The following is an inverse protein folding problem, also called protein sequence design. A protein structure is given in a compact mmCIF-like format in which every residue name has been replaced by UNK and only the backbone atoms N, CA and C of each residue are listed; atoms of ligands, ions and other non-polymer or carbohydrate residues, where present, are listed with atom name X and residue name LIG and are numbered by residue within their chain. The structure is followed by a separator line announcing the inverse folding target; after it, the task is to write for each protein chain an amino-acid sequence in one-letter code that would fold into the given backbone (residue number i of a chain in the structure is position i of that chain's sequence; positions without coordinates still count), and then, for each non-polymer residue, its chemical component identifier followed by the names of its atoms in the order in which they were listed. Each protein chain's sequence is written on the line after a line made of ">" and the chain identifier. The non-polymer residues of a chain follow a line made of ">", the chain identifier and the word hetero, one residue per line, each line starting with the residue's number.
data_IF_301723608077
#
_entry.id   IF_301723608077
#
_cell.length_a   1.000
_cell.length_b   1.000
_cell.length_c   1.000
_cell.angle_alpha   90.00
_cell.angle_beta   90.00
_cell.angle_gamma   90.00
#
_symmetry.space_group_name_H-M   'P 1'
#
loop_
_entity.id
_entity.type
_entity.pdbx_description
1 polymer ?
#
# COMPACT_ATOMS: atom_id res chain seq x y z
N UNK A 1 29.49 -61.77 20.16
CA UNK A 1 29.71 -60.73 20.15
C UNK A 1 29.70 -60.42 18.27
N UNK A 2 29.54 -59.81 17.90
CA UNK A 2 29.14 -58.26 17.87
C UNK A 2 27.67 -57.84 17.28
N UNK A 3 27.34 -56.88 17.65
CA UNK A 3 26.63 -55.63 17.18
C UNK A 3 26.10 -55.83 15.62
N UNK A 4 24.64 -55.88 15.82
CA UNK A 4 23.26 -55.35 14.81
C UNK A 4 23.20 -54.22 14.29
N UNK A 5 23.31 -54.24 12.87
CA UNK A 5 23.57 -53.09 11.56
C UNK A 5 21.67 -53.23 11.01
N UNK A 6 20.83 -52.42 11.93
CA UNK A 6 19.26 -52.33 11.31
C UNK A 6 19.13 -50.97 9.85
N UNK A 7 19.22 -51.47 9.10
CA UNK A 7 18.74 -50.70 8.09
C UNK A 7 17.34 -49.93 7.92
N UNK A 8 17.65 -48.45 8.15
CA UNK A 8 16.60 -47.56 8.52
C UNK A 8 16.11 -47.25 6.96
N UNK A 9 14.80 -47.87 6.68
CA UNK A 9 14.31 -47.16 5.59
C UNK A 9 13.33 -45.75 6.07
N UNK A 10 13.76 -44.67 5.19
CA UNK A 10 12.84 -43.40 6.20
C UNK A 10 12.06 -43.28 4.52
N UNK A 11 10.92 -43.17 4.95
CA UNK A 11 9.72 -43.20 4.27
C UNK A 11 9.42 -41.42 4.27
N UNK A 12 9.72 -40.95 3.31
CA UNK A 12 9.39 -39.58 2.53
C UNK A 12 7.84 -39.21 2.79
N UNK A 13 7.70 -38.49 3.96
CA UNK A 13 6.32 -37.94 3.97
C UNK A 13 5.79 -36.77 3.12
N UNK A 14 5.43 -36.95 2.29
CA UNK A 14 4.85 -35.89 0.74
C UNK A 14 4.54 -34.46 1.69
N UNK A 15 5.38 -33.73 1.49
CA UNK A 15 5.48 -31.97 1.77
C UNK A 15 4.54 -31.64 0.85
N UNK A 16 3.05 -31.40 1.15
CA UNK A 16 2.02 -30.47 0.48
C UNK A 16 2.02 -29.27 2.05
N UNK A 17 2.54 -28.24 1.43
CA UNK A 17 2.14 -26.81 2.51
C UNK A 17 0.99 -27.02 3.29
N UNK A 18 1.39 -26.71 4.60
CA UNK A 18 0.04 -26.22 5.94
C UNK A 18 -0.71 -25.15 4.96
N UNK A 19 -1.48 -24.98 5.27
CA UNK A 19 -2.71 -23.85 4.25
C UNK A 19 -2.13 -22.39 5.18
N UNK A 20 -2.62 -21.19 4.50
CA UNK A 20 -2.34 -20.16 5.70
C UNK A 20 -3.52 -20.03 6.59
N UNK A 21 -2.32 -19.04 8.22
CA UNK A 21 -3.33 -19.14 8.76
C UNK A 21 -4.14 -17.64 9.00
N UNK A 22 -5.36 -18.21 8.64
CA UNK A 22 -6.08 -17.13 8.60
C UNK A 22 -6.71 -16.36 9.81
N UNK A 23 -7.19 -14.96 10.08
CA UNK A 23 -7.51 -14.53 11.09
C UNK A 23 -8.66 -14.57 11.46
N UNK A 24 -9.40 -14.85 12.45
CA UNK A 24 -10.41 -15.27 13.06
C UNK A 24 -11.74 -14.37 12.56
N UNK A 25 -11.27 -13.28 12.29
CA UNK A 25 -12.37 -12.61 11.84
C UNK A 25 -13.19 -12.82 9.93
N UNK A 26 -11.34 -12.88 9.35
CA UNK A 26 -11.58 -13.26 7.83
C UNK A 26 -12.13 -14.86 8.03
N UNK A 27 -12.11 -15.51 8.66
CA UNK A 27 -12.76 -17.15 9.03
C UNK A 27 -13.81 -16.78 8.96
N UNK A 28 -14.22 -16.16 10.13
CA UNK A 28 -15.75 -15.57 9.98
C UNK A 28 -16.25 -15.11 8.80
N UNK A 29 -15.56 -14.06 8.36
CA UNK A 29 -16.58 -13.79 7.17
C UNK A 29 -16.07 -14.91 5.95
N UNK A 30 -14.96 -15.53 5.64
CA UNK A 30 -14.82 -16.51 4.82
C UNK A 30 -16.32 -17.67 5.06
N UNK A 31 -16.23 -18.37 6.19
CA UNK A 31 -17.58 -19.20 6.44
C UNK A 31 -18.87 -18.20 6.22
N UNK A 32 -19.14 -17.15 6.38
CA UNK A 32 -20.68 -16.42 5.89
C UNK A 32 -20.74 -16.34 4.79
N UNK A 33 -19.52 -15.84 3.99
CA UNK A 33 -19.53 -15.97 2.32
C UNK A 33 -19.71 -17.56 1.72
N UNK A 34 -19.09 -18.69 2.09
CA UNK A 34 -19.04 -19.68 2.35
C UNK A 34 -21.11 -20.12 1.91
N UNK A 35 -21.49 -20.00 3.70
CA UNK A 35 -22.85 -20.44 3.82
C UNK A 35 -23.82 -19.66 2.73
N UNK A 36 -23.47 -18.49 2.35
CA UNK A 36 -24.28 -17.92 1.66
C UNK A 36 -23.73 -18.43 -0.19
N UNK A 37 -22.75 -18.97 -0.75
CA UNK A 37 -22.64 -19.40 -1.89
C UNK A 37 -23.12 -20.57 -1.87
N UNK A 38 -22.87 -22.05 -1.05
CA UNK A 38 -23.69 -22.85 -0.53
C UNK A 38 -25.21 -22.77 -1.36
N UNK A 39 -25.57 -22.15 -0.95
CA UNK A 39 -27.58 -21.81 -1.59
C UNK A 39 -27.16 -21.31 -2.70
N UNK A 40 -26.34 -21.50 -3.41
CA UNK A 40 -26.29 -21.36 -5.46
C UNK A 40 -26.39 -22.14 -5.69
N UNK A 41 -27.33 -22.33 -6.74
CA UNK A 41 -27.13 -23.38 -8.22
C UNK A 41 -25.87 -23.18 -9.12
N UNK A 42 -25.21 -24.09 -9.92
CA UNK A 42 -23.92 -23.72 -10.36
C UNK A 42 -24.43 -22.97 -11.58
N UNK A 43 -25.69 -22.74 -12.00
CA UNK A 43 -25.89 -21.63 -12.95
C UNK A 43 -26.08 -20.13 -12.15
N UNK A 44 -26.35 -20.02 -10.76
CA UNK A 44 -26.42 -19.02 -10.07
C UNK A 44 -25.00 -17.98 -10.15
N UNK A 45 -24.11 -19.32 -9.62
CA UNK A 45 -22.57 -18.88 -9.74
C UNK A 45 -22.10 -18.54 -10.56
N UNK A 46 -22.34 -19.16 -11.80
CA UNK A 46 -21.76 -18.30 -13.30
C UNK A 46 -22.59 -17.05 -13.42
N UNK A 47 -23.47 -16.54 -12.95
CA UNK A 47 -24.00 -15.36 -12.97
C UNK A 47 -23.18 -14.36 -12.10
N UNK A 48 -23.15 -14.85 -10.62
CA UNK A 48 -22.79 -14.56 -9.87
C UNK A 48 -21.15 -13.39 -9.90
N UNK A 49 -20.57 -14.39 -10.84
CA UNK A 49 -18.63 -13.94 -11.28
C UNK A 49 -19.42 -13.31 -12.44
N UNK A 50 -20.03 -12.94 -12.94
CA UNK A 50 -20.37 -12.32 -13.70
C UNK A 50 -21.12 -10.54 -13.39
N UNK A 51 -21.71 -10.65 -12.56
CA UNK A 51 -22.09 -9.62 -11.86
C UNK A 51 -21.04 -9.19 -10.60
N UNK A 52 -20.16 -10.06 -10.18
CA UNK A 52 -19.26 -9.79 -9.52
C UNK A 52 -18.17 -8.47 -10.66
N UNK A 53 -17.82 -8.81 -11.16
CA UNK A 53 -16.93 -8.17 -12.66
C UNK A 53 -17.45 -6.38 -12.52
N UNK A 54 -19.07 -6.30 -12.41
CA UNK A 54 -19.47 -5.14 -12.73
C UNK A 54 -20.14 -4.56 -11.49
N UNK A 55 -20.51 -4.98 -10.34
CA UNK A 55 -20.83 -4.25 -8.87
C UNK A 55 -20.37 -3.30 -8.42
N UNK A 56 -19.21 -3.26 -9.23
CA UNK A 56 -18.08 -2.37 -8.33
C UNK A 56 -17.36 -1.61 -9.59
N UNK A 57 -17.49 -0.27 -9.16
CA UNK A 57 -17.01 0.88 -10.27
C UNK A 57 -15.04 0.51 -10.10
N UNK A 58 -14.77 -0.52 -10.18
CA UNK A 58 -12.87 -0.44 -10.16
C UNK A 58 -13.29 -1.91 -9.31
N UNK A 59 -13.17 -3.26 -9.98
CA UNK A 59 -13.72 -4.55 -9.35
C UNK A 59 -12.20 -5.20 -8.57
N UNK A 60 -12.66 -4.91 -7.43
CA UNK A 60 -11.08 -5.36 -5.97
C UNK A 60 -10.82 -6.78 -6.38
N UNK A 61 -11.64 -7.72 -7.23
CA UNK A 61 -11.16 -8.80 -7.71
C UNK A 61 -10.95 -9.00 -9.25
N UNK A 62 -9.85 -8.96 -9.43
CA UNK A 62 -9.86 -8.42 -11.29
C UNK A 62 -10.30 -9.95 -11.84
N UNK A 63 -10.75 -9.53 -13.58
CA UNK A 63 -11.12 -10.86 -13.82
C UNK A 63 -10.39 -12.22 -14.10
N UNK A 64 -8.94 -11.93 -14.07
CA UNK A 64 -7.87 -13.01 -14.50
C UNK A 64 -7.83 -13.71 -12.50
N UNK A 65 -8.05 -13.28 -12.16
CA UNK A 65 -7.96 -13.72 -10.84
C UNK A 65 -9.45 -14.54 -10.05
N UNK A 66 -10.48 -14.18 -10.81
CA UNK A 66 -11.67 -14.75 -10.72
C UNK A 66 -11.83 -15.87 -11.62
N UNK A 67 -10.93 -15.90 -12.44
CA UNK A 67 -11.24 -17.09 -13.19
C UNK A 67 -10.51 -18.37 -12.95
N UNK A 68 -8.74 -17.79 -12.29
CA UNK A 68 -7.68 -18.55 -11.66
C UNK A 68 -8.24 -19.46 -10.06
N UNK A 69 -8.76 -18.04 -9.47
CA UNK A 69 -9.07 -18.52 -7.92
C UNK A 69 -10.48 -19.29 -7.61
N UNK A 70 -11.08 -18.27 -8.10
CA UNK A 70 -12.62 -18.22 -8.11
C UNK A 70 -13.63 -19.25 -8.71
N UNK A 71 -13.02 -19.98 -9.63
CA UNK A 71 -13.49 -21.36 -9.88
C UNK A 71 -14.45 -22.08 -8.93
N UNK A 72 -14.13 -22.33 -7.84
CA UNK A 72 -14.90 -23.07 -6.93
C UNK A 72 -15.62 -22.10 -5.54
N UNK A 73 -16.86 -22.81 -5.26
CA UNK A 73 -17.05 -21.97 -4.00
C UNK A 73 -16.35 -21.26 -2.66
N UNK A 74 -15.62 -22.52 -2.41
CA UNK A 74 -14.75 -22.61 -1.79
C UNK A 74 -13.57 -21.17 -2.13
N UNK A 75 -13.22 -21.27 -3.37
CA UNK A 75 -12.06 -20.22 -3.63
C UNK A 75 -12.70 -18.87 -3.68
N UNK A 76 -13.87 -18.88 -4.26
CA UNK A 76 -14.38 -17.32 -4.38
C UNK A 76 -14.86 -16.73 -3.37
N UNK A 77 -14.94 -17.82 -1.79
CA UNK A 77 -15.45 -17.44 -0.47
C UNK A 77 -14.02 -16.73 -0.05
N UNK A 78 -12.83 -17.23 -0.17
CA UNK A 78 -11.48 -17.05 0.43
C UNK A 78 -11.45 -15.83 -0.49
N UNK A 79 -11.19 -15.45 -1.59
CA UNK A 79 -10.96 -13.75 -2.71
C UNK A 79 -12.21 -12.88 -2.30
N UNK A 80 -13.54 -13.25 -1.64
CA UNK A 80 -14.10 -12.22 -1.19
C UNK A 80 -13.89 -12.01 0.50
N UNK A 81 -13.32 -12.66 1.16
CA UNK A 81 -12.47 -12.52 2.23
C UNK A 81 -11.55 -11.86 2.38
N UNK A 82 -10.37 -11.80 1.45
CA UNK A 82 -8.99 -11.35 1.32
C UNK A 82 -9.53 -10.03 0.66
N UNK A 83 -10.18 -9.60 -0.26
CA UNK A 83 -10.17 -8.24 -1.37
C UNK A 83 -11.19 -7.74 -0.73
N UNK A 84 -12.14 -7.74 0.27
CA UNK A 84 -13.21 -7.33 0.97
C UNK A 84 -13.18 -6.95 2.27
N UNK A 85 -13.35 -5.81 2.76
CA UNK A 85 -13.44 -5.57 4.45
C UNK A 85 -15.05 -6.31 4.99
N UNK A 86 -15.49 -6.04 6.19
CA UNK A 86 -16.77 -6.87 6.74
C UNK A 86 -17.86 -6.20 5.83
N UNK A 87 -18.22 -4.74 5.89
CA UNK A 87 -19.16 -3.65 5.41
C UNK A 87 -19.28 -4.08 3.66
N UNK A 88 -17.94 -4.16 3.68
CA UNK A 88 -17.83 -3.37 1.58
C UNK A 88 -17.88 -5.12 0.76
N UNK A 89 -17.98 -6.06 1.88
CA UNK A 89 -18.35 -7.88 1.40
C UNK A 89 -19.82 -7.76 1.68
N UNK A 90 -20.45 -6.89 2.35
CA UNK A 90 -21.92 -7.06 2.59
C UNK A 90 -22.54 -6.08 1.55
N UNK A 91 -22.08 -4.80 1.32
CA UNK A 91 -22.77 -3.95 0.38
C UNK A 91 -22.77 -4.94 -1.20
N UNK A 92 -21.48 -5.54 -1.78
CA UNK A 92 -21.22 -5.74 -3.22
C UNK A 92 -22.35 -7.60 -2.90
N UNK A 93 -22.12 -8.15 -1.95
CA UNK A 93 -23.22 -9.45 -2.01
C UNK A 93 -24.84 -9.03 -1.84
N UNK A 94 -25.22 -7.75 -1.20
CA UNK A 94 -26.35 -7.39 -1.35
C UNK A 94 -26.62 -7.06 -3.19
N UNK A 95 -25.88 -6.43 -3.38
CA UNK A 95 -26.37 -6.12 -5.13
C UNK A 95 -26.18 -6.91 -5.73
N UNK A 96 -24.95 -8.06 -5.50
CA UNK A 96 -25.12 -9.34 -6.21
C UNK A 96 -26.38 -10.16 -6.06
N UNK A 97 -26.54 -10.10 -4.80
CA UNK A 97 -27.89 -11.05 -4.82
C UNK A 97 -28.96 -10.27 -5.48
N UNK A 98 -29.18 -8.81 -5.21
CA UNK A 98 -30.31 -8.29 -5.94
C UNK A 98 -30.49 -8.69 -7.36
N UNK A 99 -29.02 -8.30 -7.91
CA UNK A 99 -29.55 -9.21 -9.45
C UNK A 99 -29.49 -10.39 -9.94
N UNK A 100 -29.06 -10.90 -9.05
CA UNK A 100 -29.50 -12.62 -8.86
C UNK A 100 -30.68 -12.60 -8.58
N UNK A 101 -31.56 -12.10 -8.22
CA UNK A 101 -32.91 -12.14 -7.92
C UNK A 101 -33.06 -12.92 -6.36
N UNK A 102 -32.31 -13.23 -5.72
CA UNK A 102 -31.90 -13.95 -4.33
C UNK A 102 -32.15 -13.15 -2.92
N UNK A 103 -33.56 -12.49 -3.41
CA UNK A 103 -33.82 -12.01 -2.14
C UNK A 103 -34.47 -12.25 -0.67
N UNK A 104 -34.31 -13.72 -0.80
CA UNK A 104 -34.69 -14.30 0.43
C UNK A 104 -32.81 -14.79 1.32
N UNK A 105 -32.07 -14.31 0.85
CA UNK A 105 -30.30 -14.57 1.00
C UNK A 105 -29.85 -12.54 1.46
N UNK A 106 -30.91 -12.02 1.36
CA UNK A 106 -30.15 -10.47 1.78
C UNK A 106 -30.44 -10.04 3.27
N UNK A 107 -31.57 -11.14 3.74
CA UNK A 107 -31.46 -10.48 5.25
C UNK A 107 -30.26 -11.27 6.13
N UNK A 108 -29.53 -12.34 5.35
CA UNK A 108 -28.04 -13.02 5.66
C UNK A 108 -26.85 -11.98 5.72
N UNK A 109 -27.19 -10.41 4.95
CA UNK A 109 -26.42 -9.70 4.89
C UNK A 109 -26.61 -7.89 5.14
N UNK A 110 -27.99 -7.89 5.75
CA UNK A 110 -28.67 -6.79 6.07
C UNK A 110 -28.61 -7.18 8.13
N UNK A 111 -27.64 -6.43 8.13
CA UNK A 111 -28.01 -6.81 9.65
C UNK A 111 -28.64 -5.10 10.31
N UNK A 112 -29.07 -5.79 12.00
CA UNK A 112 -30.18 -4.97 11.93
C UNK A 112 -30.03 -3.78 12.59
N UNK A 113 -28.50 -3.16 12.68
CA UNK A 113 -27.75 -2.04 12.92
C UNK A 113 -27.38 -1.15 11.61
N UNK A 114 -28.47 -1.51 10.30
CA UNK A 114 -28.34 -0.86 9.03
C UNK A 114 -29.99 -0.50 8.80
N UNK A 115 -30.94 -0.48 9.66
CA UNK A 115 -32.04 -0.35 9.55
C UNK A 115 -32.33 1.21 9.51
N UNK A 116 -31.67 2.19 10.28
CA UNK A 116 -31.48 3.43 9.75
C UNK A 116 -30.85 4.08 9.17
N UNK A 117 -31.43 4.28 7.89
CA UNK A 117 -30.62 4.78 7.07
C UNK A 117 -29.55 5.49 7.10
N UNK A 118 -28.20 4.95 6.94
CA UNK A 118 -26.93 5.92 6.80
C UNK A 118 -27.24 6.50 5.63
N UNK A 119 -28.35 6.94 5.37
CA UNK A 119 -27.39 8.82 4.85
C UNK A 119 -25.91 8.97 5.64
N UNK A 120 -24.74 8.38 4.62
CA UNK A 120 -23.78 8.85 5.49
C UNK A 120 -23.79 9.86 6.05
N UNK A 121 -23.23 10.25 7.33
CA UNK A 121 -23.12 11.68 7.58
C UNK A 121 -21.97 12.14 6.69
N UNK A 122 -23.00 13.02 5.78
CA UNK A 122 -21.65 13.78 5.41
C UNK A 122 -22.58 15.02 6.67
N UNK A 123 -20.97 14.55 7.26
CA UNK A 123 -20.51 16.20 8.28
C UNK A 123 -20.11 16.82 6.95
N UNK A 124 -21.18 17.59 6.15
CA UNK A 124 -20.50 18.47 5.74
C UNK A 124 -19.56 19.40 6.40
N UNK A 125 -18.23 18.71 6.03
CA UNK A 125 -17.35 19.09 6.15
C UNK A 125 -17.57 21.09 5.92
N UNK A 126 -17.62 21.80 6.41
CA UNK A 126 -18.19 22.92 6.36
C UNK A 126 -16.82 23.60 5.39
N UNK A 127 -17.44 23.44 4.01
CA UNK A 127 -16.45 23.68 2.79
C UNK A 127 -15.39 25.10 3.20
N UNK A 128 -14.28 25.21 3.62
CA UNK A 128 -13.41 26.67 3.60
C UNK A 128 -13.80 26.61 2.15
N UNK A 129 -14.74 26.96 0.91
CA UNK A 129 -14.27 27.82 0.47
C UNK A 129 -14.94 29.28 0.51
N UNK A 130 -15.08 30.07 1.59
CA UNK A 130 -15.09 31.10 1.75
C UNK A 130 -13.69 31.88 1.96
N UNK A 131 -13.64 32.10 0.93
CA UNK A 131 -12.08 32.79 0.73
C UNK A 131 -11.83 34.14 2.01
N UNK A 132 -11.23 33.76 2.72
CA UNK A 132 -10.65 34.63 3.79
C UNK A 132 -8.84 34.18 3.39
N UNK A 133 -8.62 35.22 2.78
CA UNK A 133 -6.61 35.23 2.77
C UNK A 133 -6.19 34.86 4.09
N UNK A 134 -5.26 34.10 4.48
CA UNK A 134 -4.84 33.91 5.24
C UNK A 134 -4.23 32.92 6.38
N UNK A 135 -5.04 31.60 5.71
CA UNK A 135 -4.72 30.12 7.30
C UNK A 135 -4.99 28.89 6.23
N UNK A 136 -4.86 28.61 5.33
CA UNK A 136 -4.88 27.08 4.52
C UNK A 136 -4.12 26.53 3.39
N UNK A 137 -2.66 27.35 3.36
CA UNK A 137 -2.05 26.33 2.21
C UNK A 137 -1.22 24.85 3.43
N UNK A 138 -1.74 25.18 4.22
CA UNK A 138 -1.58 23.33 4.60
C UNK A 138 -2.62 22.53 5.26
N UNK A 139 -1.73 21.39 5.23
CA UNK A 139 -2.93 19.90 5.47
C UNK A 139 -2.89 19.85 7.40
N UNK A 140 -4.14 19.43 7.74
CA UNK A 140 -4.32 19.56 9.15
C UNK A 140 -4.36 18.36 9.16
N UNK A 141 -2.30 17.84 9.73
CA UNK A 141 -2.17 16.91 10.39
C UNK A 141 -1.89 16.53 11.76
N UNK A 142 -2.98 17.28 12.75
CA UNK A 142 -3.75 17.60 13.85
C UNK A 142 -4.52 15.99 13.88
N UNK A 143 -4.86 15.23 13.19
CA UNK A 143 -5.23 13.71 13.60
C UNK A 143 -3.74 12.59 13.76
N UNK A 144 -4.47 11.24 13.95
CA UNK A 144 -3.77 10.38 14.26
C UNK A 144 -2.81 10.12 12.62
N UNK A 145 -1.30 10.34 13.02
CA UNK A 145 -0.45 9.67 11.86
C UNK A 145 -0.14 8.14 11.99
N UNK A 146 -0.91 7.37 10.85
CA UNK A 146 -0.11 6.22 10.45
C UNK A 146 0.50 5.79 9.44
N UNK A 147 1.58 5.08 9.68
CA UNK A 147 2.41 4.47 8.87
C UNK A 147 2.78 2.76 8.76
N UNK A 148 3.25 2.41 7.40
CA UNK A 148 3.22 0.90 7.15
C UNK A 148 4.53 0.74 6.73
N UNK A 149 5.43 0.41 7.46
CA UNK A 149 6.78 0.10 6.85
C UNK A 149 7.37 -1.20 6.44
N UNK A 150 7.75 -1.77 4.99
CA UNK A 150 7.44 -3.12 4.92
C UNK A 150 9.21 -3.00 4.02
N UNK A 151 10.02 -3.90 4.48
CA UNK A 151 11.45 -4.15 4.19
C UNK A 151 11.68 -5.58 4.24
N UNK A 152 12.48 -6.09 3.12
CA UNK A 152 13.04 -7.25 3.14
C UNK A 152 14.52 -6.91 3.16
N UNK A 153 15.19 -7.68 4.01
CA UNK A 153 16.58 -7.70 4.54
C UNK A 153 17.03 -8.76 3.97
N UNK A 154 16.76 -9.59 3.96
CA UNK A 154 17.23 -11.39 3.04
C UNK A 154 17.53 -10.68 1.51
N UNK A 155 19.09 -11.24 1.82
CA UNK A 155 20.18 -10.75 0.71
C UNK A 155 19.88 -9.54 0.39
N UNK A 156 19.79 -8.58 1.26
CA UNK A 156 20.09 -6.73 1.23
C UNK A 156 20.83 -6.61 2.08
N UNK A 157 22.15 -6.90 2.43
CA UNK A 157 23.09 -6.18 3.53
C UNK A 157 23.03 -4.68 3.55
N UNK A 158 22.70 -4.01 4.31
CA UNK A 158 22.69 -2.62 5.22
C UNK A 158 20.94 -2.28 5.51
N UNK A 159 20.25 -3.14 5.12
CA UNK A 159 18.70 -2.89 5.01
C UNK A 159 17.78 -3.15 6.36
N UNK A 160 19.12 -3.90 7.36
CA UNK A 160 18.30 -3.74 8.58
C UNK A 160 18.53 -1.88 9.29
N UNK A 161 19.69 -1.25 8.90
CA UNK A 161 20.03 -0.05 8.69
C UNK A 161 19.19 1.24 8.66
N UNK A 162 18.35 0.50 7.12
CA UNK A 162 17.39 1.54 6.67
C UNK A 162 16.04 1.10 7.24
N UNK A 163 15.58 0.36 7.92
CA UNK A 163 14.56 -0.12 9.19
C UNK A 163 14.79 0.64 10.30
N UNK A 164 15.95 0.64 10.70
CA UNK A 164 16.22 1.91 12.33
C UNK A 164 16.22 2.68 11.78
N UNK A 165 16.79 3.39 10.89
CA UNK A 165 16.56 4.92 10.44
C UNK A 165 15.54 5.24 10.51
N UNK A 166 14.29 4.53 9.88
CA UNK A 166 13.24 5.05 9.26
C UNK A 166 12.24 4.90 10.81
N UNK A 167 12.63 3.64 11.15
CA UNK A 167 11.80 3.35 12.61
C UNK A 167 11.74 5.14 13.45
N UNK A 168 13.34 5.44 13.63
CA UNK A 168 13.58 6.56 14.09
C UNK A 168 13.14 7.94 14.12
N UNK A 169 12.99 8.12 12.44
CA UNK A 169 12.48 9.24 11.40
C UNK A 169 10.60 9.34 12.02
N UNK A 170 10.29 7.91 11.41
CA UNK A 170 8.68 7.84 11.89
C UNK A 170 8.70 8.17 13.39
N UNK A 171 9.57 8.13 14.74
CA UNK A 171 9.12 8.24 15.70
C UNK A 171 8.98 9.83 16.06
N UNK A 172 10.01 10.40 15.22
CA UNK A 172 10.73 11.91 15.24
C UNK A 172 9.20 12.55 14.94
N UNK A 173 8.70 11.55 13.95
CA UNK A 173 7.66 12.74 13.23
C UNK A 173 5.90 12.17 13.59
N UNK A 174 5.82 11.63 15.28
CA UNK A 174 5.09 10.90 15.73
C UNK A 174 3.53 10.01 14.51
N UNK A 175 4.44 9.32 14.24
CA UNK A 175 3.60 8.11 13.21
C UNK A 175 3.48 6.63 13.98
N UNK A 176 1.93 6.42 14.28
CA UNK A 176 2.18 5.15 15.17
C UNK A 176 2.11 4.16 13.40
N UNK A 177 3.66 3.01 13.75
CA UNK A 177 3.57 2.27 12.35
C UNK A 177 3.66 1.05 12.91
N UNK A 178 3.08 0.18 11.55
CA UNK A 178 3.08 -1.48 11.13
C UNK A 178 4.52 -1.66 10.49
N UNK A 179 4.99 -2.70 11.14
CA UNK A 179 6.23 -3.31 10.53
C UNK A 179 6.16 -4.97 10.21
N UNK A 180 6.46 -5.00 8.62
CA UNK A 180 6.24 -5.96 8.10
C UNK A 180 7.77 -6.65 7.58
N UNK A 181 8.91 -7.09 8.16
CA UNK A 181 10.12 -7.55 7.55
C UNK A 181 10.26 -9.00 7.06
N UNK A 182 10.94 -8.82 6.10
CA UNK A 182 10.65 -10.34 4.96
C UNK A 182 9.33 -10.89 4.49
N UNK A 183 8.77 -10.64 4.22
CA UNK A 183 7.16 -10.62 3.81
C UNK A 183 7.57 -11.48 2.35
N UNK A 184 7.07 -12.72 1.98
CA UNK A 184 6.00 -13.56 0.94
C UNK A 184 5.12 -12.47 0.49
N UNK A 185 4.89 -12.86 -0.89
CA UNK A 185 3.65 -11.99 -1.54
C UNK A 185 2.36 -11.89 -0.45
N UNK A 186 1.39 -13.08 -0.19
CA UNK A 186 0.63 -13.23 0.88
C UNK A 186 0.57 -12.74 1.96
N UNK A 187 1.90 -12.56 2.53
CA UNK A 187 2.02 -12.11 4.20
C UNK A 187 1.94 -10.59 3.96
N UNK A 188 2.59 -10.06 2.65
CA UNK A 188 2.74 -8.24 2.46
C UNK A 188 0.85 -7.96 2.29
N UNK A 189 0.59 -8.78 1.01
CA UNK A 189 -0.96 -8.00 0.72
C UNK A 189 -2.15 -8.38 1.80
N UNK A 190 -1.80 -9.57 2.66
CA UNK A 190 -2.49 -9.34 3.96
C UNK A 190 -2.61 -8.37 4.63
N UNK A 191 -1.29 -7.98 5.05
CA UNK A 191 -1.09 -7.00 6.35
C UNK A 191 -1.21 -5.69 6.10
N UNK A 192 -0.70 -5.34 4.59
CA UNK A 192 -1.17 -3.67 3.90
C UNK A 192 -2.59 -4.08 3.85
N UNK A 193 -2.98 -4.73 3.29
CA UNK A 193 -4.71 -5.15 3.38
C UNK A 193 -5.01 -4.60 4.88
N UNK A 194 -4.71 -5.45 5.57
CA UNK A 194 -5.21 -4.96 7.30
C UNK A 194 -5.11 -3.90 7.70
N UNK A 195 -3.65 -2.93 7.77
CA UNK A 195 -3.45 -2.00 7.87
C UNK A 195 -4.37 -0.70 7.30
N UNK A 196 -4.65 -0.79 6.06
CA UNK A 196 -5.74 -0.24 5.02
C UNK A 196 -6.95 -0.37 5.65
N UNK A 197 -7.50 -1.60 6.11
CA UNK A 197 -8.89 -1.43 6.66
C UNK A 197 -8.79 -0.82 8.52
N UNK A 198 -7.62 -1.10 9.11
CA UNK A 198 -7.50 -0.78 9.98
C UNK A 198 -7.82 0.90 10.21
N UNK A 199 -6.90 1.76 9.29
CA UNK A 199 -7.44 3.04 8.90
C UNK A 199 -9.15 2.89 9.06
N UNK A 200 -9.41 2.65 7.56
CA UNK A 200 -11.22 3.24 7.48
C UNK A 200 -11.52 2.83 9.10
N UNK A 201 -11.51 2.15 9.77
CA UNK A 201 -12.09 1.60 10.78
C UNK A 201 -11.62 2.77 12.35
N UNK A 202 -11.06 3.49 11.95
CA UNK A 202 -10.68 4.86 13.32
C UNK A 202 -11.46 5.18 13.27
N UNK A 203 -12.20 5.68 14.44
CA UNK A 203 -13.49 6.60 14.96
C UNK A 203 -12.54 7.96 14.62
N UNK A 204 -11.66 8.00 15.59
CA UNK A 204 -11.07 9.22 15.51
C UNK A 204 -10.31 10.11 13.77
N UNK A 205 -10.35 11.32 13.95
CA UNK A 205 -9.84 11.93 12.34
C UNK A 205 -7.99 11.26 11.99
N UNK A 206 -8.02 10.85 11.04
CA UNK A 206 -6.62 10.40 10.60
C UNK A 206 -6.21 11.63 9.95
N UNK A 207 -5.11 12.26 10.10
CA UNK A 207 -4.27 13.47 9.79
C UNK A 207 -3.55 13.18 8.83
N UNK A 208 -2.86 11.97 8.33
CA UNK A 208 -1.90 11.58 7.41
C UNK A 208 -1.66 10.11 7.48
N UNK A 209 -1.50 9.30 6.37
CA UNK A 209 -0.76 7.89 5.48
C UNK A 209 0.71 7.87 5.24
N UNK A 210 1.41 6.82 5.70
CA UNK A 210 2.66 7.32 4.89
C UNK A 210 3.07 5.67 5.07
N UNK A 211 3.59 4.91 3.61
CA UNK A 211 3.61 3.39 3.58
C UNK A 211 5.33 3.55 2.76
N UNK A 212 6.18 3.21 3.40
CA UNK A 212 7.44 2.52 3.31
C UNK A 212 7.79 1.19 2.69
N UNK A 213 8.24 1.56 1.71
CA UNK A 213 8.67 -0.43 1.10
C UNK A 213 10.09 -0.43 0.47
N UNK A 214 10.59 -0.65 1.41
CA UNK A 214 12.65 -1.02 0.76
C UNK A 214 12.54 -2.42 0.60
N UNK A 215 12.72 -2.80 -0.81
CA UNK A 215 12.65 -4.01 -1.14
C UNK A 215 13.72 -3.90 -2.45
N UNK A 216 14.32 -5.39 -2.84
CA UNK A 216 14.61 -5.48 -4.17
C UNK A 216 13.22 -5.63 -5.24
N UNK A 217 13.33 -4.72 -6.72
CA UNK A 217 13.05 -4.01 -7.30
C UNK A 217 12.72 -4.21 -8.97
N UNK A 218 12.01 -3.90 -9.42
CA UNK A 218 12.10 -3.72 -10.78
C UNK A 218 10.95 -2.98 -11.22
N UNK A 219 10.90 -2.17 -12.93
CA UNK A 219 10.11 -1.62 -13.35
C UNK A 219 8.53 -1.67 -13.07
N UNK A 220 8.05 -0.83 -11.92
CA UNK A 220 6.63 -1.04 -11.17
C UNK A 220 6.29 -2.12 -10.07
N UNK A 221 7.44 -3.27 -10.08
CA UNK A 221 7.39 -4.29 -9.08
C UNK A 221 8.26 -4.51 -7.95
N UNK A 222 7.98 -4.73 -7.06
CA UNK A 222 8.67 -5.25 -5.36
C UNK A 222 9.06 -6.65 -5.28
N UNK A 223 10.02 -6.96 -4.96
CA UNK A 223 10.22 -8.21 -4.84
C UNK A 223 10.36 -8.98 -3.65
N UNK A 224 9.73 -9.99 -3.49
CA UNK A 224 9.36 -10.49 -1.32
C UNK A 224 10.46 -11.42 -1.31
N UNK A 225 10.66 -12.20 -0.27
CA UNK A 225 11.85 -12.75 0.50
C UNK A 225 12.28 -13.70 -0.36
N UNK A 226 10.76 -14.30 -0.78
CA UNK A 226 10.99 -15.73 -1.88
C UNK A 226 11.03 -15.55 -3.68
N UNK A 227 11.29 -14.06 -3.79
CA UNK A 227 11.61 -13.80 -5.42
C UNK A 227 9.96 -13.53 -5.93
N UNK A 228 8.55 -13.40 -5.18
CA UNK A 228 7.44 -13.22 -6.10
C UNK A 228 7.01 -11.60 -5.94
N UNK A 229 6.72 -11.50 -6.73
CA UNK A 229 7.01 -9.99 -7.66
C UNK A 229 5.21 -9.29 -6.99
N UNK A 230 5.06 -8.35 -6.33
CA UNK A 230 3.98 -7.12 -5.95
C UNK A 230 4.05 -6.15 -7.02
N UNK A 231 2.87 -5.55 -7.86
CA UNK A 231 2.52 -4.46 -8.33
C UNK A 231 2.65 -3.31 -7.21
N UNK A 232 3.85 -1.93 -7.68
CA UNK A 232 3.51 -0.80 -6.72
C UNK A 232 1.98 0.07 -6.94
N UNK A 233 1.44 -0.21 -8.23
CA UNK A 233 0.51 0.38 -8.50
C UNK A 233 -0.68 -0.20 -7.87
N UNK A 234 -0.79 -1.46 -7.51
CA UNK A 234 -2.04 -2.34 -6.90
C UNK A 234 -1.69 -1.76 -5.33
N UNK A 235 -0.73 -1.72 -4.51
CA UNK A 235 -0.65 -1.03 -3.60
C UNK A 235 -1.43 0.92 -3.23
N UNK A 236 -0.85 1.67 -4.49
CA UNK A 236 -0.97 3.09 -4.58
C UNK A 236 -2.59 2.74 -4.77
N UNK A 237 -3.05 1.95 -5.45
CA UNK A 237 -4.63 1.70 -5.25
C UNK A 237 -5.37 1.38 -3.84
N UNK A 238 -4.92 0.63 -3.11
CA UNK A 238 -5.08 0.03 -1.74
C UNK A 238 -5.50 1.26 -0.95
N UNK A 239 -5.20 2.57 -1.23
CA UNK A 239 -4.91 3.70 -0.40
C UNK A 239 -5.70 5.35 -0.96
N UNK A 240 -6.50 5.20 -2.42
CA UNK A 240 -7.04 5.49 -2.84
C UNK A 240 -8.07 6.45 -2.59
N UNK A 241 -8.95 7.37 -3.10
CA UNK A 241 -10.04 8.09 -2.20
C UNK A 241 -11.25 6.90 -2.28
N UNK A 242 -11.40 5.84 -2.68
CA UNK A 242 -12.64 4.79 -2.94
C UNK A 242 -12.04 3.18 -2.20
N UNK A 243 -10.67 3.46 -1.98
CA UNK A 243 -10.83 2.19 -1.26
C UNK A 243 -9.75 2.22 0.35
N UNK A 244 -9.60 3.51 -0.01
CA UNK A 244 -9.33 3.79 1.97
C UNK A 244 -10.39 5.33 2.05
N UNK A 245 -11.70 5.50 2.13
CA UNK A 245 -11.82 6.99 2.40
C UNK A 245 -11.64 7.62 3.68
N UNK A 246 -11.14 7.17 4.74
CA UNK A 246 -10.33 7.73 5.78
C UNK A 246 -9.40 8.81 5.04
N UNK A 247 -8.52 8.58 4.17
CA UNK A 247 -7.88 9.69 3.43
C UNK A 247 -7.97 10.42 2.61
N UNK A 248 -9.43 10.33 2.46
CA UNK A 248 -10.31 11.48 1.47
C UNK A 248 -9.30 12.70 1.91
N UNK A 249 -8.67 13.78 1.33
CA UNK A 249 -8.11 15.47 0.97
C UNK A 249 -6.76 14.80 2.42
N UNK A 250 -6.57 13.76 2.81
CA UNK A 250 -5.49 13.94 3.36
C UNK A 250 -4.34 13.41 2.85
N UNK A 251 -2.92 13.96 3.09
CA UNK A 251 -2.22 13.38 2.54
C UNK A 251 -1.69 12.03 2.59
N UNK A 252 -1.14 10.96 1.37
CA UNK A 252 -0.52 9.37 1.40
C UNK A 252 0.39 9.94 0.81
N UNK A 253 1.74 9.19 1.68
CA UNK A 253 2.98 9.65 1.57
C UNK A 253 3.50 7.84 1.24
N UNK A 254 4.15 7.97 -0.07
CA UNK A 254 4.85 7.04 -0.32
C UNK A 254 6.63 6.51 -0.81
N UNK A 255 7.32 6.47 0.41
CA UNK A 255 8.87 6.13 0.26
C UNK A 255 8.93 5.02 -0.52
N UNK A 256 9.44 4.62 -1.61
CA UNK A 256 10.10 3.58 -1.97
C UNK A 256 10.97 3.68 -2.24
N UNK A 257 12.46 2.30 -1.47
CA UNK A 257 13.70 2.12 -1.88
C UNK A 257 13.63 0.90 -2.52
N UNK A 258 13.43 0.94 -4.07
CA UNK A 258 13.66 -0.18 -4.70
C UNK A 258 14.15 -0.12 -6.04
N UNK A 259 14.94 -1.22 -6.66
CA UNK A 259 15.38 -0.49 -7.91
C UNK A 259 14.19 -0.60 -8.94
N UNK A 260 14.29 0.47 -9.90
CA UNK A 260 13.51 0.69 -11.22
C UNK A 260 13.67 -0.34 -12.46
N UNK A 261 14.84 -0.65 -12.42
CA UNK A 261 15.19 -1.36 -13.63
C UNK A 261 17.29 -1.62 -13.23
N UNK A 262 17.80 -1.63 -14.29
CA UNK A 262 19.00 -2.16 -14.06
C UNK A 262 20.06 -0.97 -14.93
N UNK A 263 19.82 0.06 -15.04
CA UNK A 263 20.86 1.28 -15.88
C UNK A 263 21.29 1.85 -14.99
N UNK A 264 22.93 2.84 -14.78
CA UNK A 264 23.29 3.48 -14.31
C UNK A 264 23.87 5.05 -14.83
N UNK A 265 23.47 5.59 -13.91
CA UNK A 265 23.97 7.12 -14.37
C UNK A 265 25.14 7.66 -14.08
N UNK A 266 25.82 7.72 -15.11
CA UNK A 266 27.41 7.97 -15.36
C UNK A 266 27.46 10.10 -15.37
N UNK A 267 26.31 10.67 -14.92
CA UNK A 267 26.20 11.73 -14.92
C UNK A 267 26.78 12.88 -16.32
N UNK A 268 25.67 14.01 -16.42
CA UNK A 268 26.30 14.99 -17.45
C UNK A 268 26.83 16.05 -17.03
N UNK A 269 27.50 17.23 -17.80
CA UNK A 269 27.78 18.71 -17.42
C UNK A 269 26.92 19.31 -18.23
N UNK A 270 26.29 20.24 -17.23
CA UNK A 270 24.75 21.29 -17.96
C UNK A 270 24.77 22.00 -17.53
N UNK A 271 24.92 23.31 -18.48
CA UNK A 271 24.16 24.93 -17.92
C UNK A 271 22.76 24.62 -18.21
N UNK A 272 21.87 25.14 -17.14
CA UNK A 272 20.77 25.05 -16.56
C UNK A 272 19.75 26.77 -17.28
N UNK A 273 18.79 26.37 -18.01
CA UNK A 273 17.54 27.32 -17.82
C UNK A 273 16.18 26.72 -17.39
N UNK A 274 15.02 27.34 -16.92
CA UNK A 274 13.34 26.72 -16.66
C UNK A 274 12.66 27.79 -17.01
N UNK A 275 11.32 27.04 -17.59
CA UNK A 275 10.29 28.03 -17.66
C UNK A 275 8.90 27.17 -16.96
N UNK A 276 7.73 28.14 -16.49
CA UNK A 276 6.87 27.99 -15.37
C UNK A 276 5.47 27.75 -16.48
N UNK A 277 4.31 27.80 -16.20
CA UNK A 277 2.92 28.63 -16.01
C UNK A 277 1.45 27.43 -15.72
N UNK A 278 0.17 28.43 -15.00
CA UNK A 278 -0.20 28.29 -14.10
C UNK A 278 -2.19 27.46 -14.62
N UNK A 279 -2.62 27.32 -13.66
CA UNK A 279 -4.25 27.04 -13.41
C UNK A 279 -4.93 26.84 -14.28
N UNK A 280 -6.36 26.21 -14.56
CA UNK A 280 -8.10 26.63 -13.93
C UNK A 280 -8.24 25.76 -13.62
N UNK A 281 -9.53 26.13 -12.86
CA UNK A 281 -10.48 25.45 -11.94
C UNK A 281 -12.36 25.00 -12.81
N UNK A 282 -12.55 23.85 -12.26
CA UNK A 282 -13.57 23.33 -12.86
C UNK A 282 -14.11 22.13 -11.59
N UNK A 283 -15.46 22.19 -11.20
CA UNK A 283 -16.32 21.68 -10.16
C UNK A 283 -15.85 20.26 -10.02
N UNK A 284 -14.60 19.83 -8.81
CA UNK A 284 -14.42 19.06 -8.96
C UNK A 284 -15.21 17.54 -8.25
N UNK A 285 -15.17 16.57 -8.67
CA UNK A 285 -15.36 15.23 -8.12
C UNK A 285 -13.99 14.99 -8.07
N UNK A 286 -13.55 14.84 -6.80
CA UNK A 286 -11.90 14.22 -6.43
C UNK A 286 -11.38 13.22 -7.44
N UNK A 287 -10.63 13.44 -8.09
CA UNK A 287 -9.98 12.13 -8.39
C UNK A 287 -9.46 11.38 -8.18
N UNK A 288 -10.09 10.18 -8.44
CA UNK A 288 -9.85 8.18 -7.77
C UNK A 288 -8.24 8.98 -6.97
N UNK A 289 -7.62 9.08 -7.61
CA UNK A 289 -5.61 9.47 -6.78
C UNK A 289 -5.54 10.99 -6.63
N UNK A 290 -5.62 11.52 -5.41
CA UNK A 290 -5.40 12.71 -4.81
C UNK A 290 -4.42 12.92 -3.85
N UNK A 291 -4.03 14.09 -3.46
CA UNK A 291 -3.07 13.94 -2.42
C UNK A 291 -2.25 13.12 -2.41
N UNK A 292 -1.46 12.22 -3.51
CA UNK A 292 -0.13 11.43 -3.47
C UNK A 292 0.80 12.51 -3.32
N UNK A 293 1.91 11.86 -1.99
CA UNK A 293 3.76 12.54 -2.67
C UNK A 293 4.31 11.06 -2.92
N UNK A 294 4.68 10.83 -3.88
CA UNK A 294 5.57 9.40 -4.25
C UNK A 294 7.32 9.62 -4.51
N UNK A 295 8.00 9.34 -3.34
CA UNK A 295 9.67 9.17 -3.36
C UNK A 295 10.15 7.79 -4.00
N UNK A 296 10.83 7.97 -5.24
CA UNK A 296 11.93 7.13 -5.69
C UNK A 296 13.35 7.50 -5.20
N UNK A 297 13.99 5.97 -5.25
CA UNK A 297 15.70 6.55 -4.87
C UNK A 297 16.41 6.62 -6.12
N UNK A 298 15.60 6.62 -7.48
CA UNK A 298 16.16 6.59 -8.57
C UNK A 298 15.27 6.75 -10.04
N UNK A 299 15.42 7.50 -10.56
CA UNK A 299 14.87 7.93 -11.88
C UNK A 299 14.27 6.24 -12.48
N UNK A 300 13.23 6.39 -13.28
CA UNK A 300 12.62 5.11 -13.84
C UNK A 300 14.07 3.94 -14.94
N UNK A 301 14.27 2.78 -14.62
CA UNK A 301 15.13 2.26 -15.29
C UNK A 301 16.24 1.83 -14.44
N UNK A 302 16.78 2.75 -13.29
CA UNK A 302 17.87 2.75 -12.97
C UNK A 302 17.76 2.09 -11.56
N UNK A 303 18.98 1.50 -11.26
CA UNK A 303 19.27 0.98 -9.80
C UNK A 303 19.66 1.92 -8.65
N UNK A 304 18.60 0.91 -7.30
CA UNK A 304 18.54 1.98 -6.53
C UNK A 304 19.73 1.63 -4.85
N UNK A 305 20.72 2.14 -5.31
CA UNK A 305 22.30 2.60 -4.47
C UNK A 305 21.75 2.02 -2.99
N UNK A 306 22.61 1.22 -2.50
CA UNK A 306 22.99 0.90 -1.11
C UNK A 306 24.28 0.50 -0.52
N UNK A 307 24.75 0.58 0.77
CA UNK A 307 25.78 0.20 0.94
C UNK A 307 25.60 -0.96 2.00
N UNK A 308 26.73 -1.69 2.36
CA UNK A 308 26.44 -3.11 2.75
C UNK A 308 26.17 -2.42 4.43
N UNK A 309 27.07 -1.30 4.71
CA UNK A 309 26.56 -1.03 6.52
C UNK A 309 26.06 -0.05 6.69
N UNK A 310 26.27 1.34 6.07
CA UNK A 310 25.73 2.12 6.39
C UNK A 310 23.89 2.50 5.85
N UNK A 311 23.67 1.29 4.96
CA UNK A 311 22.34 1.09 4.49
C UNK A 311 22.21 2.35 2.97
N UNK A 312 20.72 2.28 2.69
CA UNK A 312 20.16 3.06 1.31
C UNK A 312 20.92 4.54 1.17
N UNK A 313 21.04 5.08 0.02
CA UNK A 313 21.69 6.23 0.10
C UNK A 313 20.58 7.15 0.07
N UNK A 314 19.38 7.09 -0.14
CA UNK A 314 18.37 7.68 0.55
C UNK A 314 18.05 7.69 1.53
N UNK A 315 17.90 6.69 2.36
CA UNK A 315 16.94 6.37 3.48
C UNK A 315 18.31 7.11 4.71
N UNK A 316 20.00 7.31 4.37
CA UNK A 316 20.81 7.92 5.63
C UNK A 316 20.53 9.55 4.67
N UNK A 317 20.83 9.38 3.90
CA UNK A 317 20.48 11.24 3.67
C UNK A 317 19.02 11.91 4.09
N UNK A 318 18.01 10.89 4.35
CA UNK A 318 16.80 11.75 4.88
C UNK A 318 17.44 11.77 6.65
N UNK A 319 17.55 10.62 6.79
CA UNK A 319 18.24 10.89 8.83
C UNK A 319 19.37 11.85 8.67
N UNK A 320 19.91 12.57 8.30
CA UNK A 320 20.99 13.61 8.22
C UNK A 320 20.35 15.22 8.04
N UNK A 321 19.61 15.12 6.97
CA UNK A 321 18.86 16.03 6.54
C UNK A 321 17.63 16.62 7.46
N UNK A 322 17.13 15.22 7.99
CA UNK A 322 16.17 15.49 9.36
C UNK A 322 16.92 15.84 10.49
N UNK A 323 18.31 15.48 10.48
CA UNK A 323 19.01 15.87 12.02
C UNK A 323 19.33 17.41 11.98
N UNK A 324 19.39 17.84 10.68
CA UNK A 324 19.60 19.69 10.34
C UNK A 324 18.62 20.03 10.88
N UNK A 325 17.54 19.85 10.06
CA UNK A 325 16.31 20.80 9.56
C UNK A 325 15.03 20.44 10.90
N UNK A 326 15.20 19.50 10.75
CA UNK A 326 13.76 19.00 11.81
C UNK A 326 12.75 19.01 10.83
N UNK A 327 11.31 19.12 11.44
CA UNK A 327 10.24 18.76 11.23
C UNK A 327 9.45 20.41 10.26
N UNK A 328 10.35 21.40 10.28
CA UNK A 328 10.52 22.79 9.63
C UNK A 328 10.08 23.24 8.64
N UNK A 329 10.33 22.11 7.20
CA UNK A 329 9.77 22.23 5.94
C UNK A 329 8.81 21.35 5.73
N UNK A 330 8.37 21.50 4.22
CA UNK A 330 7.15 20.99 3.99
C UNK A 330 7.98 19.58 3.48
N UNK A 331 6.81 18.97 3.29
CA UNK A 331 7.65 17.60 2.55
C UNK A 331 8.63 17.69 1.53
N UNK A 332 7.66 18.25 0.64
CA UNK A 332 8.44 18.48 -0.95
C UNK A 332 10.09 18.73 -1.01
N UNK A 333 10.08 20.12 0.14
CA UNK A 333 11.47 21.16 0.37
C UNK A 333 12.03 19.96 1.34
N UNK A 334 11.58 18.91 1.99
CA UNK A 334 12.45 18.03 2.81
C UNK A 334 13.22 17.24 2.07
N UNK A 335 12.36 16.83 1.02
CA UNK A 335 12.95 15.87 -0.17
C UNK A 335 13.78 16.58 -1.17
N UNK A 336 13.30 17.33 -1.33
CA UNK A 336 14.46 18.44 -1.88
C UNK A 336 16.03 18.68 -1.71
N UNK A 337 15.91 18.71 -0.26
CA UNK A 337 17.25 18.81 0.24
C UNK A 337 18.18 17.38 0.56
N UNK A 338 17.31 16.39 0.57
CA UNK A 338 17.79 15.17 0.71
C UNK A 338 18.42 14.61 -0.76
N UNK A 339 17.10 15.43 -2.04
CA UNK A 339 17.67 15.21 -2.82
C UNK A 339 19.43 15.81 -3.53
N UNK A 340 19.09 16.93 -3.04
CA UNK A 340 20.38 17.99 -3.07
C UNK A 340 21.43 17.54 -3.01
N UNK A 341 21.61 16.85 -1.40
CA UNK A 341 22.93 16.18 -0.41
C UNK A 341 23.01 14.58 -1.15
N UNK A 342 22.12 13.91 -1.94
CA UNK A 342 22.51 13.00 -2.75
C UNK A 342 23.27 13.61 -4.32
N UNK A 343 22.75 14.28 -4.85
CA UNK A 343 23.08 14.89 -6.60
C UNK A 343 24.53 15.12 -6.01
N UNK A 344 24.92 15.30 -5.06
CA UNK A 344 26.39 16.43 -4.87
C UNK A 344 27.57 15.15 -3.94
N UNK A 345 26.97 14.15 -3.51
CA UNK A 345 27.81 13.22 -3.13
C UNK A 345 28.10 12.17 -4.31
N UNK A 346 29.37 11.90 -4.25
CA UNK A 346 30.03 10.82 -5.16
C UNK A 346 30.08 9.21 -4.87
N UNK A 347 29.06 8.91 -5.43
CA UNK A 347 29.18 7.26 -4.84
C UNK A 347 30.25 6.26 -5.81
N UNK A 348 30.85 5.49 -5.86
CA UNK A 348 31.39 4.49 -6.10
C UNK A 348 31.12 3.10 -6.33
N UNK A 349 30.85 2.11 -7.14
CA UNK A 349 29.97 0.95 -7.69
C UNK A 349 31.49 0.27 -8.16
N UNK A 350 32.08 -0.67 -8.01
CA UNK A 350 33.18 -1.34 -8.41
C UNK A 350 34.50 -0.20 -8.82
N UNK A 351 34.54 0.51 -8.28
CA UNK A 351 35.78 1.81 -8.50
C UNK A 351 35.07 2.68 -9.55
N UNK A 352 34.55 2.46 -10.43
CA UNK A 352 33.27 3.54 -11.21
C UNK A 352 32.31 4.37 -10.78
N UNK A 353 32.60 5.75 -10.91
CA UNK A 353 31.34 6.87 -10.13
C UNK A 353 30.28 6.58 -10.78
N UNK A 354 29.55 6.75 -9.55
CA UNK A 354 28.29 7.10 -10.25
C UNK A 354 27.33 8.16 -9.37
N UNK A 355 26.37 8.66 -10.05
CA UNK A 355 25.66 9.48 -9.78
C UNK A 355 24.18 8.90 -9.19
N UNK A 356 23.41 9.65 -8.50
CA UNK A 356 21.84 9.33 -7.90
C UNK A 356 21.09 10.75 -7.71
N UNK A 357 19.79 10.94 -8.51
CA UNK A 357 18.95 11.62 -8.32
C UNK A 357 17.73 10.90 -8.00
N UNK A 358 17.16 11.54 -6.72
CA UNK A 358 15.83 11.05 -6.22
C UNK A 358 14.40 11.62 -7.39
N UNK A 359 13.78 11.12 -7.53
CA UNK A 359 12.00 11.33 -8.30
C UNK A 359 11.23 11.68 -7.21
N UNK A 360 10.15 12.89 -7.51
CA UNK A 360 9.29 13.07 -6.92
C UNK A 360 8.04 12.97 -7.62
N UNK A 361 7.40 12.44 -7.13
CA UNK A 361 5.69 12.48 -8.14
C UNK A 361 4.68 13.08 -7.35
N UNK A 362 4.06 13.89 -7.24
CA UNK A 362 3.23 14.97 -6.68
C UNK A 362 1.66 15.01 -7.06
N UNK A 363 0.67 14.91 -6.54
CA UNK A 363 -0.55 15.45 -6.51
C UNK A 363 -1.14 16.11 -5.43
N UNK A 364 -0.15 16.05 -4.29
CA UNK A 364 -0.91 17.20 -3.41
C UNK A 364 -1.32 18.51 -3.60
N UNK A 365 -2.01 18.86 -2.72
CA UNK A 365 -2.91 20.26 -3.36
C UNK A 365 -2.38 21.41 -1.90
N UNK A 366 -1.77 21.11 -0.88
CA UNK A 366 -1.32 21.65 0.19
C UNK A 366 -0.34 21.28 0.78
N UNK A 367 0.78 22.09 1.63
CA UNK A 367 1.90 21.75 2.18
C UNK A 367 1.42 20.86 3.60
N UNK A 368 2.57 20.03 3.37
CA UNK A 368 2.39 18.84 4.56
C UNK A 368 3.66 19.47 5.56
N UNK A 369 3.81 19.19 6.51
CA UNK A 369 4.56 19.32 7.24
C UNK A 369 4.12 18.64 8.81
N UNK A 370 5.41 18.11 9.17
CA UNK A 370 5.02 17.34 10.46
C UNK A 370 5.46 17.43 11.80
#
# INVERSE_FOLDING_TARGET
>A
MERSVGSGRRSGSDGRPAPPKITPAVEKLQRRVQETLDLLSPQELSHFRVILRTVDEGPRVSPLRLELEGGSKAGLALLLAQHYYLPAVSRVLVKVLQQLGRADLLPLWQSADDAGGWEIPRKIAKRSYDWVDGDQDRYDLSGKRKAFLMCVEKNRPGAHRDVMLMTEWLGQCQFEHTSCIDPNKMELLGKISSFRDGLNEIKDDVGCCLVTLMSHGEKGFIKMKNGEKVSLEDIFEMFNNKNCPALQEKPKIFIIQACRGEKRDNGVETDDEPMESDDVSERSRLPTFSDYFIIYPTQADHVALRHPRTGSVMIEAMAEVFKQHGNKCHIADFFTKVNNRVVHTEFHLHEEPIKVSLVMESTLTKSVYF
#
